data_IF_272622622700
#
_entry.id   IF_272622622700
#
_cell.length_a   1.000
_cell.length_b   1.000
_cell.length_c   1.000
_cell.angle_alpha   90.00
_cell.angle_beta   90.00
_cell.angle_gamma   90.00
#
_symmetry.space_group_name_H-M   'P 1'
#
loop_
_entity.id
_entity.type
_entity.pdbx_description
1 polymer ?
#
# COMPACT_ATOMS: atom_id res chain seq x y z
N UNK A 1 6.30 -15.94 6.27
CA UNK A 1 5.29 -16.35 6.00
C UNK A 1 4.41 -15.67 5.06
N UNK A 2 3.23 -16.45 4.14
CA UNK A 2 2.56 -15.32 3.35
C UNK A 2 1.21 -15.33 4.18
N UNK A 3 0.44 -14.07 4.13
CA UNK A 3 -1.02 -14.01 4.26
C UNK A 3 -1.84 -12.87 3.54
N UNK A 4 -2.73 -13.68 3.03
CA UNK A 4 -3.33 -13.45 2.03
C UNK A 4 -5.05 -13.36 2.68
N UNK A 5 -6.19 -12.91 1.29
CA UNK A 5 -7.33 -12.72 1.61
C UNK A 5 -7.95 -11.37 2.27
N UNK A 6 -6.76 -10.17 2.11
CA UNK A 6 -7.12 -8.70 2.26
C UNK A 6 -7.26 -7.69 1.51
N UNK A 7 -8.69 -6.92 1.16
CA UNK A 7 -8.62 -5.64 0.59
C UNK A 7 -8.41 -4.34 1.68
N UNK A 8 -6.88 -4.16 1.24
CA UNK A 8 -6.08 -3.05 1.84
C UNK A 8 -7.04 -1.55 1.69
N UNK A 9 -7.42 -1.45 0.92
CA UNK A 9 -8.73 -0.02 0.23
C UNK A 9 -9.35 -0.62 1.49
N UNK A 10 -10.74 -1.39 1.69
CA UNK A 10 -11.24 -1.73 2.60
C UNK A 10 -10.84 -1.44 4.68
N UNK A 11 -9.42 -2.35 4.54
CA UNK A 11 -8.76 -2.26 5.84
C UNK A 11 -8.22 -1.47 6.63
N UNK A 12 -7.34 -0.63 6.06
CA UNK A 12 -6.44 0.29 6.32
C UNK A 12 -7.08 1.41 7.34
N UNK A 13 -8.34 1.53 6.94
CA UNK A 13 -9.19 2.67 7.98
C UNK A 13 -9.35 2.65 9.40
N UNK A 14 -9.75 1.46 9.58
CA UNK A 14 -10.30 0.87 10.95
C UNK A 14 -9.51 -0.16 11.46
N UNK A 15 -9.40 -1.27 10.76
CA UNK A 15 -8.68 -2.88 11.03
C UNK A 15 -7.46 -2.67 11.38
N UNK A 16 -6.36 -2.43 10.38
CA UNK A 16 -4.95 -1.84 10.50
C UNK A 16 -4.68 -1.07 11.59
N UNK A 17 -5.25 0.00 11.87
CA UNK A 17 -5.03 0.60 12.92
C UNK A 17 -5.41 -0.04 14.55
N UNK A 18 -6.39 -0.58 14.50
CA UNK A 18 -6.80 -1.53 15.25
C UNK A 18 -6.09 -2.71 15.80
N UNK A 19 -5.15 -3.27 15.01
CA UNK A 19 -4.18 -4.95 14.90
C UNK A 19 -3.01 -4.32 15.49
N UNK A 20 -2.89 -2.62 14.95
CA UNK A 20 -1.53 -1.96 15.35
C UNK A 20 -1.66 -1.63 16.95
N UNK A 21 -2.56 -1.13 17.56
CA UNK A 21 -2.83 -0.97 18.87
C UNK A 21 -3.07 -2.25 19.61
N UNK A 22 -3.98 -3.12 19.15
CA UNK A 22 -3.91 -3.97 20.27
C UNK A 22 -3.25 -5.83 20.42
N UNK A 23 -2.55 -5.63 19.13
CA UNK A 23 -2.25 -6.96 18.75
C UNK A 23 -0.93 -6.69 18.33
N UNK A 24 0.18 -5.69 19.35
CA UNK A 24 1.45 -5.79 18.80
C UNK A 24 2.47 -7.01 18.79
N UNK A 25 1.85 -8.20 18.79
CA UNK A 25 2.74 -9.13 18.90
C UNK A 25 2.20 -10.16 17.50
N UNK A 26 0.89 -9.61 16.97
CA UNK A 26 0.75 -10.56 15.73
C UNK A 26 0.76 -9.23 14.69
N UNK A 27 0.48 -8.21 14.70
CA UNK A 27 0.68 -7.14 13.54
C UNK A 27 1.33 -6.75 12.85
N UNK A 28 2.93 -7.09 13.27
CA UNK A 28 4.08 -7.41 12.79
C UNK A 28 4.28 -8.64 12.14
N UNK A 29 3.96 -9.77 12.24
CA UNK A 29 4.16 -10.80 11.35
C UNK A 29 3.00 -10.52 10.37
N UNK A 30 1.97 -10.10 10.58
CA UNK A 30 0.93 -9.56 9.29
C UNK A 30 1.36 -8.86 8.57
N UNK A 31 2.31 -7.84 8.63
CA UNK A 31 2.96 -6.71 8.04
C UNK A 31 3.78 -7.86 7.13
N UNK A 32 4.49 -8.46 7.69
CA UNK A 32 5.43 -8.88 7.17
C UNK A 32 5.31 -10.15 6.49
N UNK A 33 4.32 -10.51 6.24
CA UNK A 33 3.71 -11.39 4.96
C UNK A 33 3.08 -10.74 3.90
N UNK A 34 2.88 -9.51 4.11
CA UNK A 34 2.70 -8.62 3.32
C UNK A 34 3.96 -8.15 2.67
N UNK A 35 5.18 -7.62 3.24
CA UNK A 35 6.12 -7.54 2.40
C UNK A 35 6.25 -8.70 1.71
N UNK A 36 6.55 -10.12 2.00
CA UNK A 36 6.96 -11.22 2.11
C UNK A 36 5.78 -11.43 -0.10
N UNK A 37 4.74 -11.02 -0.33
CA UNK A 37 3.92 -10.50 -1.28
C UNK A 37 4.57 -10.02 -2.26
N UNK A 38 5.55 -9.21 -1.65
CA UNK A 38 6.47 -7.86 -2.33
C UNK A 38 7.38 -8.56 -2.64
N UNK A 39 8.44 -9.36 -2.00
CA UNK A 39 9.14 -9.99 -2.52
C UNK A 39 9.70 -11.36 -3.13
N UNK A 40 8.26 -11.79 -3.45
CA UNK A 40 7.89 -13.14 -4.41
C UNK A 40 7.23 -12.44 -5.63
N UNK A 41 6.36 -11.55 -5.73
CA UNK A 41 5.85 -11.10 -6.24
C UNK A 41 6.23 -9.70 -7.32
N UNK A 42 6.83 -8.77 -7.04
CA UNK A 42 7.78 -7.63 -6.99
C UNK A 42 6.14 -6.53 -6.46
N UNK A 43 5.32 -6.64 -6.39
CA UNK A 43 4.43 -5.70 -5.71
C UNK A 43 3.78 -6.07 -4.31
N UNK A 44 3.32 -5.34 -3.66
CA UNK A 44 1.96 -5.71 -2.90
C UNK A 44 0.63 -5.53 -3.51
N UNK A 45 0.12 -6.58 -2.80
CA UNK A 45 -1.35 -7.16 -3.25
C UNK A 45 -1.95 -5.84 -2.61
N UNK A 46 -2.84 -5.11 -4.03
CA UNK A 46 -3.86 -3.90 -3.38
C UNK A 46 -5.01 -4.67 -2.65
N UNK A 47 -5.37 -5.96 -3.58
CA UNK A 47 -6.58 -7.01 -2.49
C UNK A 47 -6.10 -8.47 -2.94
N UNK A 48 -5.60 -9.58 -1.96
CA UNK A 48 -5.21 -10.45 -1.97
C UNK A 48 -6.34 -11.79 -1.68
N UNK A 49 -6.40 -12.80 -2.93
CA UNK A 49 -7.17 -14.16 -2.51
C UNK A 49 -6.76 -15.12 -3.37
N UNK A 50 -6.22 -15.78 -3.60
CA UNK A 50 -4.62 -15.46 -2.51
C UNK A 50 -3.69 -14.92 -3.32
N UNK A 51 -3.81 -14.70 -4.49
CA UNK A 51 -2.87 -13.67 -5.62
C UNK A 51 -3.56 -12.29 -5.60
N UNK A 52 -2.44 -11.57 -6.62
CA UNK A 52 -3.24 -10.45 -7.08
C UNK A 52 -4.83 -10.24 -7.89
N UNK A 53 -5.87 -9.39 -6.93
CA UNK A 53 -6.91 -8.98 -7.58
C UNK A 53 -6.98 -7.50 -7.81
N UNK A 54 -7.55 -7.76 -9.23
CA UNK A 54 -8.09 -6.35 -9.73
C UNK A 54 -9.51 -5.82 -8.88
N UNK A 55 -9.11 -4.72 -7.73
CA UNK A 55 -10.40 -4.57 -7.09
C UNK A 55 -10.34 -3.37 -6.09
N UNK A 56 -10.71 -2.41 -6.48
CA UNK A 56 -10.80 -1.11 -5.33
C UNK A 56 -9.60 -0.62 -5.78
N UNK A 57 -9.74 0.83 -5.91
CA UNK A 57 -8.68 1.92 -6.31
C UNK A 57 -7.25 2.07 -5.31
N UNK A 58 -6.55 2.50 -5.01
CA UNK A 58 -5.56 2.98 -3.86
C UNK A 58 -4.50 1.76 -3.71
N UNK A 59 -3.39 2.16 -3.31
CA UNK A 59 -2.35 1.56 -2.86
C UNK A 59 -2.15 1.74 -1.25
N UNK A 60 -3.49 0.93 -0.61
CA UNK A 60 -3.44 1.65 0.91
C UNK A 60 -2.58 0.72 1.81
N UNK A 61 -2.13 -0.51 1.48
CA UNK A 61 -0.47 -1.29 2.17
C UNK A 61 0.22 -0.19 2.97
N UNK A 62 0.60 0.85 1.81
CA UNK A 62 1.49 2.06 2.02
C UNK A 62 1.28 2.59 3.17
N UNK A 63 -0.66 3.12 3.02
CA UNK A 63 -0.66 3.26 4.56
C UNK A 63 -0.76 2.76 5.95
N UNK A 64 -1.28 1.92 5.68
CA UNK A 64 -0.82 0.22 6.90
C UNK A 64 0.62 0.56 7.34
N UNK A 65 1.44 0.46 6.62
CA UNK A 65 3.00 0.51 7.33
C UNK A 65 3.23 1.77 7.59
N UNK A 66 2.86 2.97 6.92
CA UNK A 66 3.55 4.27 7.26
C UNK A 66 2.95 4.55 8.64
N UNK A 67 1.60 3.71 9.17
CA UNK A 67 0.90 3.84 10.72
C UNK A 67 1.49 2.98 11.39
N UNK A 68 2.08 1.68 10.91
CA UNK A 68 2.69 0.58 12.20
C UNK A 68 4.11 1.27 11.97
N UNK A 69 4.83 1.72 11.06
CA UNK A 69 6.11 2.80 11.82
C UNK A 69 6.17 3.72 12.88
N UNK A 70 5.10 4.62 12.45
CA UNK A 70 4.66 5.86 13.50
C UNK A 70 4.53 4.97 15.01
N UNK A 71 3.51 4.10 14.71
CA UNK A 71 3.44 3.34 16.16
C UNK A 71 4.54 2.21 16.67
N UNK A 72 5.70 2.57 15.84
CA UNK A 72 6.96 1.83 16.44
C UNK A 72 6.70 0.09 16.44
N UNK A 73 6.09 -0.45 15.50
CA UNK A 73 5.85 -1.76 16.05
C UNK A 73 7.46 -1.75 14.55
N UNK A 74 7.87 -3.17 14.79
CA UNK A 74 9.01 -4.10 14.43
C UNK A 74 8.88 -4.89 13.29
N UNK A 75 8.94 -4.59 12.08
CA UNK A 75 8.76 -5.11 11.02
C UNK A 75 9.67 -4.91 9.88
N UNK A 76 9.84 -5.67 8.94
CA UNK A 76 10.54 -5.49 7.70
C UNK A 76 10.14 -4.02 7.33
N UNK A 77 10.63 -3.31 7.77
CA UNK A 77 10.07 -1.68 7.35
C UNK A 77 10.92 -1.16 6.23
N UNK A 78 12.14 -1.41 5.82
CA UNK A 78 12.86 -1.50 4.97
C UNK A 78 12.07 -1.72 3.45
N UNK A 79 12.24 -2.91 3.31
CA UNK A 79 11.52 -3.76 2.07
C UNK A 79 9.90 -3.26 1.91
N UNK A 80 9.49 -2.95 3.37
CA UNK A 80 8.36 -2.21 3.25
C UNK A 80 7.75 -0.73 2.35
N UNK A 81 9.05 -0.11 2.62
CA UNK A 81 9.42 1.54 1.99
C UNK A 81 9.45 1.00 0.73
N UNK A 82 10.55 0.18 0.03
CA UNK A 82 10.88 0.01 -1.11
C UNK A 82 9.74 0.00 -1.91
N UNK A 83 8.47 -1.16 -1.13
CA UNK A 83 7.32 -1.41 -2.07
C UNK A 83 6.55 -0.64 -2.33
N UNK A 84 6.32 0.89 -1.19
CA UNK A 84 5.70 1.81 -1.06
C UNK A 84 6.36 2.73 -2.53
N UNK A 85 7.80 3.02 -2.38
CA UNK A 85 8.34 3.95 -3.42
C UNK A 85 7.80 3.10 -4.70
N UNK A 86 8.37 1.87 -4.84
CA UNK A 86 7.50 0.83 -6.08
C UNK A 86 6.21 1.60 -6.94
N UNK A 87 5.13 1.87 -5.98
CA UNK A 87 3.40 1.80 -5.90
C UNK A 87 3.51 3.73 -6.66
N UNK A 88 4.58 4.56 -5.98
CA UNK A 88 3.94 5.24 -5.98
C UNK A 88 5.42 6.22 -7.36
N UNK A 89 6.35 5.35 -7.69
CA UNK A 89 7.26 6.01 -9.23
C UNK A 89 7.54 4.45 -10.19
N UNK A 90 6.89 3.52 -9.92
CA UNK A 90 6.97 2.87 -11.32
C UNK A 90 5.92 2.49 -11.68
N UNK A 91 5.35 3.38 -13.18
CA UNK A 91 4.29 2.33 -13.91
C UNK A 91 3.86 0.80 -13.77
N UNK A 92 2.40 0.45 -13.37
CA UNK A 92 2.51 -0.88 -13.11
C UNK A 92 2.22 -2.03 -14.92
N UNK A 93 2.68 -3.15 -14.91
CA UNK A 93 2.53 -3.64 -15.63
C UNK A 93 1.55 -4.33 -16.28
N UNK A 94 0.21 -4.20 -15.20
CA UNK A 94 -0.76 -4.65 -15.65
C UNK A 94 -1.85 -4.24 -14.17
N UNK A 95 -3.26 -4.55 -14.73
CA UNK A 95 -4.23 -3.64 -13.92
C UNK A 95 -4.41 -4.09 -12.57
N UNK A 96 -3.99 -5.30 -11.91
CA UNK A 96 -3.95 -6.46 -11.47
C UNK A 96 -3.03 -5.35 -9.74
N UNK A 97 -1.89 -4.63 -10.11
CA UNK A 97 -0.98 -4.47 -9.42
C UNK A 97 -0.86 -2.65 -9.35
N UNK A 98 0.01 -2.00 -8.14
CA UNK A 98 0.33 -0.69 -8.12
C UNK A 98 -1.13 0.53 -8.34
N UNK A 99 -0.26 1.48 -8.82
CA UNK A 99 -1.58 2.59 -9.34
C UNK A 99 -1.65 2.82 -10.65
N UNK A 100 -3.20 2.38 -10.75
CA UNK A 100 -4.16 3.17 -12.03
C UNK A 100 -3.38 4.64 -12.65
N UNK A 101 -3.17 4.49 -13.97
CA UNK A 101 -2.82 5.83 -14.61
C UNK A 101 -1.95 6.50 -14.10
N UNK A 102 -0.64 6.21 -13.91
CA UNK A 102 0.64 6.28 -12.68
C UNK A 102 1.40 7.06 -14.07
N UNK A 103 1.60 6.43 -15.67
CA UNK A 103 2.08 7.23 -16.06
C UNK A 103 1.97 8.65 -16.59
N UNK A 104 1.17 9.18 -16.54
CA UNK A 104 0.46 10.44 -16.86
C UNK A 104 0.48 11.45 -15.37
N UNK A 105 -0.17 10.86 -13.91
CA UNK A 105 -0.60 11.17 -13.06
C UNK A 105 0.32 11.91 -12.47
N UNK A 106 1.63 10.89 -12.38
CA UNK A 106 2.91 11.36 -11.57
C UNK A 106 3.38 12.90 -12.20
N UNK A 107 2.76 13.26 -13.24
CA UNK A 107 3.29 14.51 -13.91
C UNK A 107 2.05 15.53 -14.12
N UNK A 108 0.94 15.13 -13.74
CA UNK A 108 -0.32 15.74 -13.92
C UNK A 108 -0.78 16.30 -12.45
N UNK A 109 -0.70 15.68 -11.58
CA UNK A 109 -0.60 15.75 -9.70
C UNK A 109 -2.41 15.21 -9.87
N UNK A 110 -2.70 14.41 -10.89
CA UNK A 110 -4.22 14.06 -10.72
C UNK A 110 -4.52 12.66 -11.92
N UNK A 111 -5.51 11.61 -11.60
CA UNK A 111 -5.71 10.98 -12.52
C UNK A 111 -6.57 11.14 -13.33
N UNK A 112 -6.61 11.12 -15.01
CA UNK A 112 -7.81 11.52 -15.53
C UNK A 112 -8.89 10.51 -15.32
N UNK A 113 -10.28 11.56 -15.64
CA UNK A 113 -11.18 10.35 -15.76
C UNK A 113 -11.41 9.69 -16.98
N UNK A 114 -10.61 9.31 -17.92
CA UNK A 114 -10.47 8.25 -18.89
C UNK A 114 -9.97 6.62 -18.20
N UNK A 115 -9.39 7.40 -16.90
CA UNK A 115 -9.03 6.19 -16.23
C UNK A 115 -10.13 5.75 -15.78
N UNK A 116 -10.33 4.51 -15.51
CA UNK A 116 -12.10 3.75 -14.63
C UNK A 116 -11.67 4.38 -13.00
N UNK A 117 -12.81 5.16 -12.27
CA UNK A 117 -12.36 5.76 -11.27
C UNK A 117 -11.47 6.79 -11.05
N UNK A 118 -10.96 7.77 -11.86
CA UNK A 118 -10.05 8.24 -11.98
C UNK A 118 -10.13 9.12 -10.74
N UNK A 119 -11.35 9.86 -10.36
CA UNK A 119 -11.49 10.56 -8.93
C UNK A 119 -10.72 10.05 -8.16
N UNK A 120 -11.26 8.57 -7.53
CA UNK A 120 -11.10 7.70 -6.38
C UNK A 120 -9.61 7.71 -6.57
N UNK A 121 -8.67 7.11 -7.68
CA UNK A 121 -7.33 7.00 -7.28
C UNK A 121 -6.41 8.15 -7.43
N UNK A 122 -6.83 9.45 -7.77
CA UNK A 122 -6.23 10.57 -7.48
C UNK A 122 -6.50 10.84 -5.79
N UNK A 123 -7.25 10.70 -5.23
CA UNK A 123 -8.01 11.19 -4.00
C UNK A 123 -6.99 9.90 -3.42
N UNK A 124 -6.99 8.46 -2.94
CA UNK A 124 -6.28 7.64 -2.66
C UNK A 124 -5.18 7.77 -2.91
N UNK A 125 -4.38 8.06 -4.15
CA UNK A 125 -2.88 7.86 -4.40
C UNK A 125 -2.63 9.30 -3.31
N UNK A 126 -2.91 10.37 -3.04
CA UNK A 126 -2.75 11.76 -2.46
C UNK A 126 -2.62 11.58 -0.57
N UNK A 127 -3.73 10.13 -0.35
CA UNK A 127 -3.64 10.17 0.75
C UNK A 127 -2.48 8.89 1.20
N UNK A 128 -2.24 7.97 0.07
CA UNK A 128 -1.03 7.21 0.38
C UNK A 128 0.16 8.19 0.09
N UNK A 129 0.41 9.25 -0.63
CA UNK A 129 1.52 9.80 -0.76
C UNK A 129 1.69 10.22 0.22
N UNK A 130 0.74 11.23 0.96
CA UNK A 130 0.95 11.99 2.64
C UNK A 130 1.81 10.62 3.54
N UNK A 131 0.84 9.73 3.66
CA UNK A 131 1.42 8.95 4.51
C UNK A 131 3.34 8.16 4.25
N UNK A 132 3.36 8.05 3.00
CA UNK A 132 4.77 7.98 2.47
C UNK A 132 5.60 8.79 2.65
N UNK A 133 5.18 10.26 2.59
CA UNK A 133 5.52 11.57 2.91
C UNK A 133 6.21 11.64 4.48
N UNK A 134 5.22 11.30 5.22
CA UNK A 134 5.46 11.38 6.73
C UNK A 134 6.18 10.30 6.98
N UNK A 135 6.13 8.64 6.70
CA UNK A 135 7.13 7.44 7.05
C UNK A 135 8.57 8.26 6.24
N UNK A 136 9.12 8.95 5.45
CA UNK A 136 10.06 9.12 4.30
C UNK A 136 10.68 10.20 5.89
N UNK A 137 9.94 10.81 6.66
CA UNK A 137 10.91 11.87 7.40
C UNK A 137 10.96 11.29 9.14
N UNK A 138 10.37 10.23 9.02
CA UNK A 138 10.97 9.20 10.65
C UNK A 138 12.29 8.59 10.05
N UNK A 139 12.66 8.07 8.79
CA UNK A 139 13.71 7.37 8.41
C UNK A 139 15.09 8.40 8.14
N UNK A 140 14.40 9.65 8.30
CA UNK A 140 16.08 10.49 8.16
C UNK A 140 16.70 11.10 9.45
#
# INVERSE_FOLDING_TARGET
RLYVNNGFWDTYRTAWPYLHLITPDLAPDLLDGTVQEYLDGGWTARWSGPGYIDCMPGASADVVFADAAAHGLTFDEVDAYDSALRNACVPPPSRFVGRKGLRASRFTGFTSTDVPEGLSWSLENAITDDAVALWSRSLA
#
